data_IF_183177222575
#
_entry.id   IF_183177222575
#
_cell.length_a   1.000
_cell.length_b   1.000
_cell.length_c   1.000
_cell.angle_alpha   90.00
_cell.angle_beta   90.00
_cell.angle_gamma   90.00
#
_symmetry.space_group_name_H-M   'P 1'
#
loop_
_entity.id
_entity.type
_entity.pdbx_description
1 polymer ?
#
# COMPACT_ATOMS: atom_id res chain seq x y z
N UNK A 1 -2.74 1.50 4.43
CA UNK A 1 -2.89 -0.04 4.75
C UNK A 1 -1.73 -0.41 3.53
N UNK A 2 -1.31 -1.36 3.97
CA UNK A 2 0.05 -1.87 3.12
C UNK A 2 -0.64 -2.82 1.92
N UNK A 3 -0.59 -2.15 0.89
CA UNK A 3 -0.88 -2.91 -0.76
C UNK A 3 0.38 -3.56 -1.44
N UNK A 4 0.21 -4.85 -2.06
CA UNK A 4 1.22 -5.33 -3.36
C UNK A 4 0.28 -4.68 -4.62
N UNK A 5 1.04 -3.84 -5.18
CA UNK A 5 0.40 -3.33 -6.92
C UNK A 5 0.49 -4.57 -8.02
N UNK A 6 -1.14 -4.67 -8.27
CA UNK A 6 -1.19 -6.04 -9.05
C UNK A 6 -1.27 -5.48 -10.41
N UNK A 7 -1.64 -4.47 -11.14
CA UNK A 7 -2.32 -3.89 -12.16
C UNK A 7 -2.60 -2.64 -12.11
N UNK A 8 -2.48 -1.30 -13.01
CA UNK A 8 -2.65 -0.08 -13.49
C UNK A 8 -3.74 -0.50 -14.45
N UNK A 9 -4.86 0.19 -14.08
CA UNK A 9 -5.99 -0.23 -15.12
C UNK A 9 -5.97 1.24 -15.92
N UNK A 10 -7.01 1.21 -17.44
CA UNK A 10 -6.98 2.61 -17.89
C UNK A 10 -8.09 3.35 -17.09
N UNK A 11 -7.59 4.59 -17.10
CA UNK A 11 -9.11 5.84 -16.55
C UNK A 11 -8.52 5.83 -15.34
N UNK A 12 -7.25 6.45 -14.75
CA UNK A 12 -7.01 6.53 -13.24
C UNK A 12 -7.51 5.22 -12.12
N UNK A 13 -7.34 4.12 -12.31
CA UNK A 13 -7.84 3.48 -11.99
C UNK A 13 -6.43 2.08 -11.44
N UNK A 14 -6.31 1.83 -9.80
CA UNK A 14 -5.25 1.20 -10.09
C UNK A 14 -5.98 -0.23 -9.13
N UNK A 15 -5.46 -1.58 -9.51
CA UNK A 15 -5.67 -2.55 -8.66
C UNK A 15 -4.71 -3.06 -8.04
N UNK A 16 -4.72 -3.23 -6.79
CA UNK A 16 -3.69 -3.07 -5.26
C UNK A 16 -4.70 -4.60 -4.78
N UNK A 17 -3.50 -5.44 -3.80
CA UNK A 17 -3.68 -6.11 -3.14
C UNK A 17 -3.78 -6.10 -2.06
N UNK A 18 -4.47 -5.65 -0.95
CA UNK A 18 -4.34 -5.88 0.39
C UNK A 18 -3.95 -6.75 1.28
N UNK A 19 -2.47 -6.11 2.06
CA UNK A 19 -1.47 -7.09 2.61
C UNK A 19 -2.29 -7.08 4.54
N UNK A 20 -1.82 -7.74 4.99
CA UNK A 20 -1.56 -8.17 6.34
C UNK A 20 -0.87 -8.55 7.03
N UNK A 21 -0.51 -8.18 8.18
CA UNK A 21 0.68 -9.18 8.42
C UNK A 21 0.19 -9.87 9.91
N UNK A 22 0.61 -11.44 9.44
CA UNK A 22 -0.06 -11.85 10.47
C UNK A 22 1.01 -12.35 11.88
N UNK A 23 0.12 -12.83 12.52
CA UNK A 23 0.69 -13.11 14.37
C UNK A 23 2.37 -13.93 13.95
N UNK A 24 2.93 -14.25 13.15
CA UNK A 24 3.88 -14.75 12.29
C UNK A 24 5.03 -13.67 11.74
N UNK A 25 4.33 -13.07 11.79
CA UNK A 25 5.28 -11.81 10.83
C UNK A 25 5.53 -11.77 9.36
N UNK A 26 4.42 -12.70 9.04
CA UNK A 26 4.43 -12.92 7.45
C UNK A 26 2.84 -12.20 6.67
N UNK A 27 3.63 -11.07 5.71
CA UNK A 27 2.35 -10.70 4.84
C UNK A 27 1.86 -11.61 4.11
N UNK A 28 0.45 -11.53 4.54
CA UNK A 28 -0.30 -12.53 3.90
C UNK A 28 -1.43 -11.38 3.29
N UNK A 29 -1.48 -11.92 1.65
CA UNK A 29 -2.84 -11.31 1.27
C UNK A 29 -4.22 -11.38 1.75
N UNK A 30 -4.98 -9.75 1.74
CA UNK A 30 -6.04 -10.41 2.31
C UNK A 30 -7.61 -10.28 1.23
N UNK A 31 -7.21 -9.27 0.24
CA UNK A 31 -8.49 -8.92 -0.79
C UNK A 31 -8.05 -8.22 -1.96
N UNK A 32 -8.29 -8.18 -3.10
CA UNK A 32 -8.48 -7.26 -4.03
C UNK A 32 -9.11 -6.00 -4.10
N UNK A 33 -8.20 -4.96 -3.94
CA UNK A 33 -8.96 -3.59 -3.99
C UNK A 33 -9.33 -2.77 -5.43
N UNK A 34 -9.75 -2.51 -5.52
CA UNK A 34 -9.68 -1.31 -6.76
C UNK A 34 -9.47 -0.13 -6.27
N UNK A 35 -8.89 0.29 -6.62
CA UNK A 35 -9.15 1.97 -5.79
C UNK A 35 -8.56 3.28 -6.75
N UNK A 36 -9.32 4.51 -6.90
CA UNK A 36 -8.83 5.79 -7.81
C UNK A 36 -7.14 6.33 -7.44
N UNK A 37 -6.80 6.07 -8.24
CA UNK A 37 -5.61 7.40 -8.72
C UNK A 37 -5.99 8.57 -8.75
N UNK A 38 -5.51 9.76 -7.92
CA UNK A 38 -5.45 10.60 -8.38
C UNK A 38 -5.22 10.95 -10.11
N UNK A 39 -5.30 12.13 -9.94
CA UNK A 39 -4.88 12.98 -11.45
C UNK A 39 -3.73 13.26 -11.58
N UNK A 40 -2.71 13.23 -10.67
CA UNK A 40 -1.37 13.64 -10.86
C UNK A 40 -0.84 11.64 -10.73
N UNK A 41 0.32 11.76 -11.96
CA UNK A 41 1.20 10.73 -12.75
C UNK A 41 2.25 10.55 -11.65
N UNK A 42 2.35 11.19 -10.87
CA UNK A 42 3.65 11.35 -9.82
C UNK A 42 3.43 9.48 -8.84
N UNK A 43 2.37 9.57 -8.08
CA UNK A 43 1.69 8.12 -7.47
C UNK A 43 1.59 7.29 -8.32
N UNK A 44 1.34 7.31 -9.54
CA UNK A 44 1.13 6.39 -10.22
C UNK A 44 2.51 5.63 -10.24
N UNK A 45 3.47 6.46 -11.07
CA UNK A 45 5.07 6.19 -11.10
C UNK A 45 5.27 5.34 -9.83
N UNK A 46 5.13 5.97 -9.02
CA UNK A 46 5.95 5.30 -7.74
C UNK A 46 5.17 3.79 -7.64
N UNK A 47 4.20 3.46 -7.31
CA UNK A 47 3.27 2.57 -7.48
C UNK A 47 3.77 1.53 -8.32
N UNK A 48 3.75 2.00 -9.76
CA UNK A 48 4.88 1.17 -10.89
C UNK A 48 5.86 0.66 -10.76
N UNK A 49 6.67 1.36 -9.83
CA UNK A 49 8.17 0.86 -9.71
C UNK A 49 8.12 0.32 -8.30
N UNK A 50 7.59 -0.22 -7.78
CA UNK A 50 7.25 -0.73 -6.47
C UNK A 50 6.26 -2.18 -6.33
N UNK A 51 6.71 -3.35 -5.96
CA UNK A 51 5.86 -4.50 -6.04
C UNK A 51 4.97 -4.42 -4.52
N UNK A 52 5.74 -3.89 -3.90
CA UNK A 52 4.71 -3.11 -1.98
C UNK A 52 4.67 -1.59 -2.66
N UNK A 53 3.44 -0.55 -1.55
CA UNK A 53 3.66 0.31 -1.73
C UNK A 53 2.61 0.45 -0.15
N UNK A 54 2.82 1.45 0.51
CA UNK A 54 1.90 1.53 1.69
C UNK A 54 1.41 2.58 1.48
N UNK A 55 -0.20 2.76 1.11
CA UNK A 55 -1.11 3.61 0.18
C UNK A 55 -1.85 4.26 1.78
N UNK A 56 -2.25 5.42 1.74
CA UNK A 56 -3.58 5.60 2.41
C UNK A 56 -4.69 6.22 1.42
N UNK A 57 -5.64 5.55 1.60
CA UNK A 57 -6.58 5.84 1.39
C UNK A 57 -7.57 7.15 1.69
N UNK A 58 -8.25 8.19 1.24
CA UNK A 58 -9.49 8.69 1.63
C UNK A 58 -10.88 8.28 1.10
N UNK A 59 -12.04 7.76 2.29
CA UNK A 59 -12.94 7.67 2.08
C UNK A 59 -13.91 8.51 1.28
N UNK A 60 -13.95 8.62 -0.03
CA UNK A 60 -14.33 9.46 -0.99
C UNK A 60 -15.97 9.78 0.00
N UNK A 61 -16.34 11.58 0.02
CA UNK A 61 -17.66 12.10 1.15
C UNK A 61 -19.09 11.15 -0.24
N UNK A 62 -18.61 10.91 -1.30
CA UNK A 62 -19.61 10.93 -2.23
C UNK A 62 -20.08 9.06 -2.33
N UNK A 63 -19.30 8.33 -1.75
CA UNK A 63 -19.43 6.73 -1.45
C UNK A 63 -19.20 5.95 -2.84
N UNK A 64 -18.28 6.27 -3.91
CA UNK A 64 -18.13 5.98 -4.78
C UNK A 64 -16.81 5.54 -5.07
N UNK A 65 -16.22 4.89 -3.56
CA UNK A 65 -15.03 3.77 -3.78
C UNK A 65 -13.89 5.20 -2.94
N UNK A 66 -12.57 4.25 -2.71
CA UNK A 66 -11.31 4.91 -2.37
C UNK A 66 -10.94 5.56 -3.15
N UNK A 67 -10.37 6.72 -2.80
CA UNK A 67 -9.60 7.63 -3.46
C UNK A 67 -8.02 7.59 -3.15
N UNK A 68 -7.13 7.06 -3.74
CA UNK A 68 -5.89 7.33 -3.03
C UNK A 68 -5.27 9.08 -2.95
N UNK A 69 -5.06 9.37 -1.87
CA UNK A 69 -4.22 10.67 -1.44
C UNK A 69 -2.93 10.72 -1.36
N UNK A 70 -2.44 9.23 -0.78
CA UNK A 70 -0.86 9.53 -0.64
C UNK A 70 -0.02 7.69 -1.23
N UNK A 71 0.65 7.63 -1.84
CA UNK A 71 1.24 6.62 -1.75
C UNK A 71 2.93 6.53 -1.86
N UNK A 72 3.75 5.83 -0.72
CA UNK A 72 4.52 5.51 -0.27
C UNK A 72 5.16 4.35 -1.02
N UNK A 73 6.05 4.82 -2.05
CA UNK A 73 7.04 2.96 -2.69
C UNK A 73 7.39 2.45 -1.28
N UNK A 74 7.18 1.71 -1.02
CA UNK A 74 7.81 1.15 0.59
C UNK A 74 9.17 -0.01 -0.41
N UNK A 75 10.01 0.20 -0.49
CA UNK A 75 11.40 -0.71 -0.70
C UNK A 75 11.75 -1.65 0.35
N UNK A 76 11.55 -3.17 -0.27
CA UNK A 76 12.35 -4.10 0.83
C UNK A 76 13.53 -3.73 1.92
N UNK A 77 13.85 -3.09 1.73
CA UNK A 77 15.05 -2.65 2.75
C UNK A 77 14.27 -1.21 3.55
N UNK A 78 13.38 -0.85 3.27
CA UNK A 78 12.92 -0.12 4.38
C UNK A 78 11.84 -0.61 4.75
N UNK A 79 11.19 -1.71 4.14
CA UNK A 79 10.44 -2.69 5.15
C UNK A 79 10.98 -3.15 5.90
N UNK A 80 12.44 -3.77 5.60
CA UNK A 80 13.39 -4.39 7.31
C UNK A 80 13.71 -3.57 7.81
N UNK A 81 14.09 -2.69 7.66
CA UNK A 81 14.50 -1.33 8.68
C UNK A 81 13.57 -1.41 9.06
N UNK A 82 12.06 -0.72 8.97
CA UNK A 82 10.92 -0.46 9.81
C UNK A 82 10.37 -2.02 10.59
N UNK A 83 10.77 -3.11 10.06
CA UNK A 83 10.13 -4.38 10.80
C UNK A 83 11.37 -4.54 11.69
N UNK A 84 12.59 -4.16 11.40
CA UNK A 84 13.81 -4.56 12.42
C UNK A 84 13.17 -3.49 13.75
N UNK A 85 12.80 -2.01 13.22
CA UNK A 85 12.52 -0.91 14.38
C UNK A 85 11.91 -1.20 15.09
N UNK A 86 10.30 -1.60 15.06
CA UNK A 86 9.45 -2.25 15.48
C UNK A 86 9.80 -3.57 16.15
N UNK A 87 10.31 -4.72 15.83
CA UNK A 87 10.70 -5.28 16.62
C UNK A 87 11.79 -4.63 17.72
N UNK A 88 12.66 -3.96 17.68
CA UNK A 88 12.95 -4.01 18.56
C UNK A 88 12.63 -2.50 19.79
N UNK A 89 11.79 -1.57 19.15
CA UNK A 89 11.24 -0.91 20.01
C UNK A 89 9.72 -2.14 21.31
N UNK A 90 9.67 -3.17 20.94
CA UNK A 90 8.99 -3.99 21.40
C UNK A 90 9.56 -4.80 22.56
N UNK A 91 10.90 -5.17 22.19
CA UNK A 91 12.21 -5.87 23.01
C UNK A 91 12.77 -4.80 23.95
N UNK A 92 12.65 -3.57 24.01
CA UNK A 92 12.86 -2.95 24.88
C UNK A 92 11.70 -2.72 26.10
N UNK A 93 11.30 -3.96 27.03
CA UNK A 93 10.85 -3.95 28.35
C UNK A 93 11.79 -4.45 29.30
#
# INVERSE_FOLDING_TARGET
MLVKVDKILEGNKIRVIELDIDNYGSVVPLRELELKLPKDDSIMKALSSTEYAAIFTQADIDGVGETIILANSVSLDELNEEKKKAIDAMNKK
#
